data_IF_574085057452
#
_entry.id   IF_574085057452
#
_cell.length_a   1.000
_cell.length_b   1.000
_cell.length_c   1.000
_cell.angle_alpha   90.00
_cell.angle_beta   90.00
_cell.angle_gamma   90.00
#
_symmetry.space_group_name_H-M   'P 1'
#
loop_
_entity.id
_entity.type
_entity.pdbx_description
1 polymer ?
#
# COMPACT_ATOMS: atom_id res chain seq x y z
N UNK A 1 16.29 -3.18 -19.32
CA UNK A 1 16.03 -2.22 -17.95
C UNK A 1 14.88 -2.52 -17.08
N UNK A 2 14.84 -2.53 -15.89
CA UNK A 2 14.18 -2.78 -14.94
C UNK A 2 12.81 -1.72 -14.62
N UNK A 3 11.69 -1.72 -14.65
CA UNK A 3 11.15 -0.71 -14.33
C UNK A 3 9.98 -1.12 -13.98
N UNK A 4 9.18 0.34 -12.82
CA UNK A 4 8.20 -0.65 -11.97
C UNK A 4 6.85 0.84 -11.44
N UNK A 5 6.23 1.03 -11.23
CA UNK A 5 5.19 1.91 -10.88
C UNK A 5 5.04 2.27 -9.36
N UNK A 6 4.95 3.34 -9.32
CA UNK A 6 4.83 3.97 -7.88
C UNK A 6 4.26 4.79 -7.23
N UNK A 7 3.73 5.57 -6.69
CA UNK A 7 2.97 6.69 -6.18
C UNK A 7 3.56 7.57 -6.71
N UNK A 8 3.14 8.91 -6.86
CA UNK A 8 3.82 10.65 -6.43
C UNK A 8 4.00 10.52 -5.30
N UNK A 9 5.00 11.26 -4.93
CA UNK A 9 5.48 11.70 -3.81
C UNK A 9 4.55 12.45 -3.07
N UNK A 10 4.11 11.98 -1.84
CA UNK A 10 3.53 13.96 -1.17
C UNK A 10 1.96 13.25 -1.12
N UNK A 11 1.54 12.59 -2.05
CA UNK A 11 -0.13 12.05 -2.28
C UNK A 11 -0.37 10.88 -1.39
N UNK A 12 -1.85 11.32 -0.71
CA UNK A 12 -1.64 9.94 -0.10
C UNK A 12 -3.45 9.57 -0.93
N UNK A 13 -3.51 8.78 -1.98
CA UNK A 13 -4.92 7.60 -2.46
C UNK A 13 -5.39 6.84 -1.68
N UNK A 14 -6.86 6.81 -2.12
CA UNK A 14 -7.92 6.41 -0.75
C UNK A 14 -8.71 5.28 -1.85
N UNK A 15 -9.32 4.24 -1.41
CA UNK A 15 -10.80 3.90 -2.03
C UNK A 15 -11.47 3.03 -0.92
N UNK A 16 -12.26 2.71 -1.10
CA UNK A 16 -13.09 2.56 0.22
C UNK A 16 -14.23 1.31 -0.58
N UNK A 17 -14.58 0.17 0.34
CA UNK A 17 -15.02 -0.85 -0.04
C UNK A 17 -16.12 -1.13 1.41
N UNK A 18 -17.53 -1.23 0.98
CA UNK A 18 -18.46 -1.97 2.31
C UNK A 18 -18.94 -3.02 1.55
N UNK A 19 -19.81 -4.00 2.64
CA UNK A 19 -19.39 -5.05 2.48
C UNK A 19 -21.07 -5.32 3.86
N UNK A 20 -21.92 -5.97 3.80
CA UNK A 20 -22.66 -6.05 5.14
C UNK A 20 -22.04 -5.06 6.03
N UNK A 21 -22.42 -3.60 5.58
CA UNK A 21 -22.40 -2.74 6.54
C UNK A 21 -20.84 -2.41 6.96
N UNK A 22 -19.96 -3.63 6.86
CA UNK A 22 -18.42 -3.34 7.53
C UNK A 22 -17.88 -2.30 6.31
N UNK A 23 -16.72 -1.69 6.44
CA UNK A 23 -16.60 -0.33 5.28
C UNK A 23 -14.80 -0.75 6.04
N UNK A 24 -13.98 -0.84 4.58
CA UNK A 24 -12.90 -1.17 3.92
C UNK A 24 -11.69 -0.20 3.42
N UNK A 25 -11.33 0.73 4.46
CA UNK A 25 -10.72 2.01 3.63
C UNK A 25 -9.54 1.52 3.64
N UNK A 26 -8.94 1.47 2.32
CA UNK A 26 -7.59 1.84 2.00
C UNK A 26 -6.94 3.24 1.68
N UNK A 27 -5.42 3.44 2.67
CA UNK A 27 -4.80 4.28 2.14
C UNK A 27 -3.78 4.00 1.61
N UNK A 28 -3.26 4.70 0.68
CA UNK A 28 -2.38 4.17 -0.08
C UNK A 28 -1.20 5.33 -0.76
N UNK A 29 0.10 5.19 -0.25
CA UNK A 29 1.72 6.64 -0.35
C UNK A 29 2.59 5.83 -1.02
N UNK A 30 3.49 6.44 -1.52
CA UNK A 30 4.88 6.05 -1.81
C UNK A 30 5.61 5.95 -0.44
N UNK A 31 6.54 5.37 -0.72
CA UNK A 31 7.78 5.23 0.42
C UNK A 31 8.82 4.92 -0.12
N UNK A 32 9.77 5.15 0.80
CA UNK A 32 11.89 5.17 0.38
C UNK A 32 11.99 4.25 1.38
N UNK A 33 11.56 3.83 2.01
CA UNK A 33 12.11 3.34 3.53
C UNK A 33 11.34 2.41 4.08
N UNK A 34 11.37 1.37 4.61
CA UNK A 34 10.78 0.39 6.13
C UNK A 34 10.18 1.93 7.28
N UNK A 35 11.55 2.39 7.41
CA UNK A 35 10.83 3.60 8.54
C UNK A 35 9.82 4.46 8.21
N UNK A 36 9.76 4.91 6.73
CA UNK A 36 8.73 5.55 6.30
C UNK A 36 7.40 4.68 6.39
N UNK A 37 7.69 3.56 5.71
CA UNK A 37 6.48 2.73 6.19
C UNK A 37 5.81 2.80 7.32
N UNK A 38 6.68 1.81 8.20
CA UNK A 38 6.06 2.12 9.92
C UNK A 38 5.25 3.79 10.46
N UNK A 39 6.29 4.68 9.66
CA UNK A 39 5.53 6.52 10.27
C UNK A 39 3.99 6.24 9.63
N UNK A 40 3.64 5.50 8.34
CA UNK A 40 2.69 5.91 7.91
C UNK A 40 1.58 5.25 8.56
N UNK A 41 1.61 3.76 8.46
CA UNK A 41 1.27 2.77 9.69
C UNK A 41 0.57 3.45 10.83
N UNK A 42 1.81 4.02 11.69
CA UNK A 42 1.44 4.63 12.96
C UNK A 42 0.24 5.85 12.48
N UNK A 43 0.24 6.66 12.03
CA UNK A 43 -0.53 7.81 11.53
C UNK A 43 -1.41 6.91 11.32
N UNK A 44 -1.78 6.35 10.42
CA UNK A 44 -3.23 5.70 9.92
C UNK A 44 -3.79 5.04 11.57
N UNK A 45 -3.28 4.15 11.90
CA UNK A 45 -3.55 4.23 13.41
C UNK A 45 -4.25 4.81 13.91
N UNK A 46 -3.46 5.92 14.34
CA UNK A 46 -4.06 6.96 15.11
C UNK A 46 -4.99 7.77 14.88
N UNK A 47 -5.67 7.75 13.62
CA UNK A 47 -6.21 8.11 12.19
C UNK A 47 -7.08 7.64 12.66
N UNK A 48 -7.51 6.08 13.07
CA UNK A 48 -8.59 5.27 12.56
C UNK A 48 -8.12 4.44 14.02
N UNK A 49 -8.18 5.25 15.34
CA UNK A 49 -7.83 4.36 16.45
C UNK A 49 -9.15 3.87 16.91
N UNK A 50 -10.49 3.71 16.24
CA UNK A 50 -11.65 2.85 16.78
C UNK A 50 -11.89 2.05 15.63
N UNK A 51 -11.00 1.72 15.00
CA UNK A 51 -11.70 0.95 14.22
C UNK A 51 -11.00 -0.39 14.55
N UNK A 52 -11.83 -1.65 13.69
CA UNK A 52 -11.50 -2.68 14.50
C UNK A 52 -9.75 -3.44 13.99
N UNK A 53 -9.85 -2.83 12.67
CA UNK A 53 -7.97 -3.66 12.60
C UNK A 53 -7.78 -2.20 11.51
N UNK A 54 -6.05 -2.10 11.35
CA UNK A 54 -5.58 -1.60 10.27
C UNK A 54 -4.76 -2.40 9.85
N UNK A 55 -5.20 -2.90 8.68
CA UNK A 55 -4.42 -3.74 8.05
C UNK A 55 -3.18 -3.60 7.09
N UNK A 56 -1.55 -3.45 7.10
CA UNK A 56 -0.70 -3.19 6.40
C UNK A 56 0.01 -3.88 5.57
N UNK A 57 0.68 -3.57 4.42
CA UNK A 57 1.10 -4.03 3.40
C UNK A 57 1.84 -3.19 2.86
N UNK A 58 3.71 -3.09 2.36
CA UNK A 58 4.18 -2.75 1.61
C UNK A 58 5.14 -3.54 1.27
N UNK A 59 5.79 -2.65 0.18
CA UNK A 59 6.87 -3.27 -1.29
C UNK A 59 7.53 -2.33 -1.39
N UNK A 60 9.18 -2.78 -1.05
CA UNK A 60 10.15 -1.69 -1.50
C UNK A 60 10.94 -2.35 -3.15
N UNK A 61 11.08 -0.81 -3.47
CA UNK A 61 12.01 -1.68 -4.75
C UNK A 61 13.43 -2.40 -4.83
N UNK A 62 14.15 -2.82 -3.81
CA UNK A 62 14.47 -3.54 -3.30
C UNK A 62 14.25 -4.82 -3.31
N UNK A 63 13.07 -5.05 -3.38
CA UNK A 63 12.39 -6.21 -3.30
C UNK A 63 11.35 -6.80 -1.95
N UNK A 64 12.35 -5.93 -0.52
CA UNK A 64 11.79 -5.82 0.56
C UNK A 64 9.91 -6.14 0.69
N UNK A 65 9.40 -6.92 1.62
CA UNK A 65 7.69 -6.76 1.19
C UNK A 65 7.15 -7.34 2.70
N UNK A 66 6.43 -6.86 2.98
CA UNK A 66 6.14 -7.17 4.48
C UNK A 66 4.63 -6.83 4.49
N UNK A 67 3.71 -7.64 5.17
CA UNK A 67 1.96 -7.49 5.49
C UNK A 67 1.88 -7.91 6.77
N UNK A 68 0.53 -7.97 7.51
CA UNK A 68 0.16 -8.28 8.36
C UNK A 68 -1.49 -8.54 8.86
N UNK A 69 -1.80 -9.31 9.27
CA UNK A 69 -3.65 -9.40 9.30
C UNK A 69 -4.03 -8.74 10.28
N UNK A 70 -3.03 -8.07 11.60
CA UNK A 70 -3.66 -7.15 12.22
C UNK A 70 -4.63 -7.56 12.92
N UNK A 71 -4.67 -8.93 13.16
CA UNK A 71 -6.34 -9.68 13.89
C UNK A 71 -6.57 -9.97 13.63
N UNK A 72 -6.60 -9.82 12.28
CA UNK A 72 -7.87 -10.42 11.37
C UNK A 72 -7.49 -12.35 11.28
N UNK A 73 -8.22 -12.85 11.24
CA UNK A 73 -7.89 -14.34 10.06
C UNK A 73 -6.87 -14.13 9.47
N UNK A 74 -6.05 -15.77 9.50
CA UNK A 74 -4.92 -15.58 9.29
C UNK A 74 -4.99 -15.74 7.40
N UNK A 75 -4.17 -14.50 6.52
CA UNK A 75 -4.08 -14.97 5.51
C UNK A 75 -4.95 -14.64 4.41
N UNK A 76 -6.15 -13.45 5.29
CA UNK A 76 -7.58 -13.18 4.32
C UNK A 76 -7.25 -11.52 4.20
N UNK A 77 -6.27 -10.86 4.85
CA UNK A 77 -6.44 -9.65 4.95
C UNK A 77 -5.22 -9.21 4.46
N UNK A 78 -3.73 -9.30 4.98
CA UNK A 78 -2.70 -8.52 4.75
C UNK A 78 -2.10 -9.28 3.50
N UNK A 79 -2.11 -10.08 2.72
CA UNK A 79 -1.60 -10.75 2.10
C UNK A 79 -2.82 -10.61 0.70
N UNK A 80 -4.21 -10.70 0.41
CA UNK A 80 -5.13 -9.97 -0.18
C UNK A 80 -4.42 -8.55 -0.80
N UNK A 81 -4.34 -7.45 0.41
CA UNK A 81 -3.90 -6.42 0.04
C UNK A 81 -2.24 -6.19 -0.80
N UNK A 82 -1.29 -6.94 -0.05
CA UNK A 82 0.32 -7.24 -0.51
C UNK A 82 0.06 -7.92 -2.50
N UNK A 83 -0.74 -8.31 -2.54
CA UNK A 83 -1.42 -9.37 -4.13
C UNK A 83 -2.10 -8.57 -4.99
N UNK A 84 -2.32 -7.59 -4.28
CA UNK A 84 -2.95 -6.28 -5.16
C UNK A 84 -1.50 -5.31 -5.55
N UNK A 85 -1.22 -4.90 -5.09
CA UNK A 85 0.10 -3.68 -4.73
C UNK A 85 1.44 -4.97 -5.71
N UNK A 86 1.41 -6.07 -5.76
CA UNK A 86 2.12 -6.93 -6.58
C UNK A 86 1.29 -6.82 -7.97
N UNK A 87 0.54 -7.35 -8.34
CA UNK A 87 -0.32 -7.37 -9.74
C UNK A 87 -0.22 -5.77 -10.44
N UNK A 88 -0.19 -5.06 -9.76
CA UNK A 88 -0.30 -3.57 -9.75
C UNK A 88 1.21 -3.08 -10.36
N UNK A 89 2.21 -3.63 -10.34
CA UNK A 89 3.30 -3.84 -10.54
C UNK A 89 3.94 -2.56 -9.45
N UNK A 90 3.37 -2.31 -8.67
CA UNK A 90 3.76 -1.21 -7.64
C UNK A 90 4.66 -1.70 -6.44
N UNK A 91 5.94 -0.49 -7.00
CA UNK A 91 6.89 -0.59 -5.55
C UNK A 91 7.33 0.46 -5.27
N UNK A 92 7.62 0.56 -3.30
CA UNK A 92 8.08 2.06 -2.85
C UNK A 92 6.95 3.03 -2.68
N UNK A 93 5.83 1.58 -2.09
CA UNK A 93 4.44 2.24 -1.55
C UNK A 93 4.29 1.11 -0.42
N UNK A 94 3.17 1.85 0.27
CA UNK A 94 2.52 1.51 1.28
C UNK A 94 1.15 1.53 1.57
N UNK A 95 0.37 0.44 1.57
CA UNK A 95 -1.29 0.31 1.77
C UNK A 95 -1.51 -0.15 3.22
N UNK A 96 -2.40 0.84 3.69
CA UNK A 96 -3.04 0.08 5.04
C UNK A 96 -4.76 -0.07 4.82
N UNK A 97 -5.06 -1.10 5.04
CA UNK A 97 -6.44 -0.86 5.11
C UNK A 97 -7.37 -1.05 6.25
N UNK A 98 -8.10 0.13 6.59
CA UNK A 98 -8.31 0.17 7.72
C UNK A 98 -9.97 -0.49 7.83
N UNK A 99 -10.72 -1.29 8.50
CA UNK A 99 -12.05 -1.93 8.67
C UNK A 99 -12.86 -1.42 10.04
N UNK A 100 -13.91 -1.31 9.39
CA UNK A 100 -14.65 -0.40 10.44
C UNK A 100 -15.54 -2.54 10.55
N UNK A 101 -15.99 -2.98 11.44
CA UNK A 101 -16.87 -4.08 11.78
C UNK A 101 -18.21 -3.43 11.43
N UNK A 102 -18.90 -3.93 10.60
CA UNK A 102 -20.70 -3.67 10.45
C UNK A 102 -21.70 -4.69 11.16
N UNK A 103 -20.98 -5.41 12.29
CA UNK A 103 -21.71 -6.38 13.29
C UNK A 103 -22.35 -7.61 12.65
N UNK A 104 -21.87 -7.99 11.09
CA UNK A 104 -21.94 -9.21 10.18
C UNK A 104 -20.50 -9.70 9.82
N UNK A 105 -20.55 -11.04 10.15
CA UNK A 105 -18.85 -11.60 9.91
C UNK A 105 -19.42 -11.93 8.71
N UNK A 106 -18.05 -11.98 8.03
CA UNK A 106 -17.94 -11.87 6.14
C UNK A 106 -17.36 -13.21 5.82
N UNK A 107 -16.53 -14.03 6.71
CA UNK A 107 -15.87 -15.09 6.78
C UNK A 107 -14.91 -14.98 6.23
N UNK A 108 -14.20 -15.92 5.61
CA UNK A 108 -12.85 -16.09 5.33
C UNK A 108 -12.50 -15.47 3.69
N UNK A 109 -13.63 -15.99 3.14
CA UNK A 109 -13.84 -15.40 1.34
C UNK A 109 -14.12 -14.18 1.71
N UNK A 110 -15.03 -14.06 2.25
CA UNK A 110 -15.34 -12.32 2.11
C UNK A 110 -14.92 -11.36 2.61
N UNK A 111 -14.00 -11.95 3.89
CA UNK A 111 -12.53 -11.25 4.06
C UNK A 111 -11.66 -10.99 2.64
N UNK A 112 -11.34 -11.90 2.05
CA UNK A 112 -10.34 -11.71 0.88
C UNK A 112 -10.90 -10.60 0.08
N UNK A 113 -12.14 -11.05 -0.20
CA UNK A 113 -12.87 -10.09 -1.23
C UNK A 113 -12.76 -8.56 -0.69
N UNK A 114 -12.87 -8.18 -0.25
CA UNK A 114 -13.12 -7.34 0.39
C UNK A 114 -11.80 -6.25 0.59
N UNK A 115 -11.00 -6.36 1.18
CA UNK A 115 -9.19 -6.15 1.37
C UNK A 115 -9.05 -5.92 0.05
N UNK A 116 -9.37 -7.10 -0.93
CA UNK A 116 -8.86 -7.16 -2.47
C UNK A 116 -9.61 -5.82 -3.11
N UNK A 117 -10.37 -6.13 -2.80
CA UNK A 117 -11.73 -4.54 -3.20
C UNK A 117 -11.24 -3.13 -3.05
N UNK A 118 -11.22 -2.82 -1.54
CA UNK A 118 -10.85 -1.66 -0.82
C UNK A 118 -9.18 -1.78 -1.62
N UNK A 119 -8.17 -2.21 -1.88
CA UNK A 119 -7.25 -2.03 -2.05
C UNK A 119 -7.04 -1.19 -3.32
N UNK A 120 -8.00 -2.70 -4.59
CA UNK A 120 -7.94 -1.89 -5.79
C UNK A 120 -8.76 -0.87 -5.98
N UNK A 121 -9.60 -0.28 -5.17
CA UNK A 121 -10.28 0.99 -5.56
C UNK A 121 -9.37 2.16 -4.98
N UNK A 122 -8.24 1.81 -4.33
CA UNK A 122 -7.48 2.85 -4.14
C UNK A 122 -6.47 3.07 -5.09
N UNK A 123 -5.83 2.01 -5.50
CA UNK A 123 -4.81 1.61 -6.36
C UNK A 123 -5.55 2.68 -8.20
N UNK A 124 -6.88 2.04 -8.40
CA UNK A 124 -7.57 2.50 -9.49
C UNK A 124 -8.00 4.35 -9.49
N UNK A 125 -8.25 4.99 -7.99
CA UNK A 125 -8.24 6.25 -7.99
C UNK A 125 -7.12 7.00 -7.82
N UNK A 126 -5.74 6.47 -8.05
CA UNK A 126 -4.41 6.91 -8.47
C UNK A 126 -4.26 6.92 -10.00
N UNK A 127 -4.35 5.97 -10.45
CA UNK A 127 -4.20 5.67 -11.66
C UNK A 127 -5.31 6.63 -12.73
N UNK A 128 -6.50 6.93 -12.02
CA UNK A 128 -7.41 8.03 -12.49
C UNK A 128 -7.02 9.17 -12.52
N UNK A 129 -6.19 9.94 -11.37
CA UNK A 129 -5.72 10.63 -10.87
C UNK A 129 -4.58 11.13 -11.80
N UNK A 130 -4.07 10.00 -12.23
CA UNK A 130 -2.60 10.14 -12.79
C UNK A 130 -1.58 10.20 -11.73
N UNK A 131 -1.83 9.66 -10.53
CA UNK A 131 -0.73 10.11 -9.63
C UNK A 131 0.17 8.67 -9.51
N UNK A 132 -0.15 7.48 -10.47
CA UNK A 132 1.06 6.49 -10.60
C UNK A 132 1.84 7.01 -11.65
N UNK A 133 3.31 7.05 -11.43
CA UNK A 133 4.03 7.27 -12.65
C UNK A 133 5.03 5.67 -12.51
N UNK A 134 5.68 5.97 -13.76
CA UNK A 134 6.83 4.29 -13.85
C UNK A 134 7.93 4.78 -13.89
N UNK A 135 8.44 4.34 -12.92
CA UNK A 135 10.06 4.57 -12.59
C UNK A 135 11.34 3.44 -13.16
N UNK A 136 12.54 4.04 -13.43
CA UNK A 136 13.37 3.09 -13.92
C UNK A 136 14.21 2.52 -12.77
N UNK A 137 15.06 1.80 -13.07
CA UNK A 137 15.64 1.19 -11.57
C UNK A 137 17.05 1.65 -11.95
N UNK A 138 17.44 1.70 -13.30
CA UNK A 138 18.52 1.95 -13.93
C UNK A 138 19.34 2.51 -12.58
N UNK A 139 19.13 3.35 -12.15
CA UNK A 139 19.71 4.32 -11.23
C UNK A 139 20.12 4.01 -9.91
N UNK A 140 19.47 2.85 -9.81
CA UNK A 140 20.04 2.10 -8.08
C UNK A 140 21.71 1.72 -8.75
N UNK A 141 21.70 1.00 -10.10
CA UNK A 141 22.73 0.57 -10.72
C UNK A 141 23.84 1.21 -10.21
N UNK A 142 23.70 3.02 -10.50
CA UNK A 142 24.90 3.63 -10.37
C UNK A 142 25.46 4.23 -8.92
N UNK A 143 24.85 3.86 -7.98
CA UNK A 143 25.49 4.45 -7.24
C UNK A 143 26.62 4.53 -7.09
N UNK A 144 26.62 4.99 -7.66
CA UNK A 144 28.03 4.74 -7.67
C UNK A 144 28.38 6.36 -8.27
N UNK A 145 28.41 7.49 -8.13
CA UNK A 145 28.82 8.43 -8.26
C UNK A 145 27.98 9.33 -8.09
N UNK A 146 28.37 9.01 -7.88
CA UNK A 146 28.25 10.11 -7.51
C UNK A 146 27.77 10.78 -7.76
N UNK A 147 27.69 11.11 -7.43
CA UNK A 147 27.11 12.20 -7.52
C UNK A 147 27.02 13.08 -7.40
N UNK A 148 26.90 12.58 -7.35
CA UNK A 148 26.48 13.55 -7.94
C UNK A 148 26.10 13.97 -7.71
N UNK A 149 26.38 13.37 -8.04
CA UNK A 149 26.32 13.69 -7.87
C UNK A 149 25.40 14.06 -8.14
N UNK A 150 26.13 13.69 -8.35
CA UNK A 150 25.86 13.92 -7.99
C UNK A 150 24.97 14.75 -8.24
N UNK A 151 25.05 13.87 -8.00
CA UNK A 151 24.34 15.01 -8.50
C UNK A 151 24.07 15.25 -8.18
N UNK A 152 23.86 15.06 -8.38
CA UNK A 152 24.14 15.25 -8.39
C UNK A 152 23.76 15.90 -8.60
N UNK A 153 23.81 15.19 -8.74
CA UNK A 153 23.80 15.72 -8.95
C UNK A 153 23.47 16.47 -9.21
N UNK A 154 23.43 16.26 -8.67
CA UNK A 154 23.43 17.06 -9.19
C UNK A 154 22.72 17.33 -9.10
#
# INVERSE_FOLDING_TARGET
MDSYFTLQSNIEASGEFVDRKSRFIAQLVHIESEDEANAFIEMVRKRHYDARHNVPAWILVDGRERQSDDGEPSRTSGMPTLEVLRGAGLKNVCCVVTRYFGGTLLGPGGLVRAYTAATQAAVAAAQEAGQIVEMTSVCLLYTSPSPRDAHESR
#
